data_IF_588268699916
#
_entry.id   IF_588268699916
#
_cell.length_a   1.000
_cell.length_b   1.000
_cell.length_c   1.000
_cell.angle_alpha   90.00
_cell.angle_beta   90.00
_cell.angle_gamma   90.00
#
_symmetry.space_group_name_H-M   'P 1'
#
loop_
_entity.id
_entity.type
_entity.pdbx_description
1 polymer ?
#
# COMPACT_ATOMS: atom_id res chain seq x y z
N UNK A 1 10.93 27.57 9.81
CA UNK A 1 9.54 27.56 9.78
C UNK A 1 9.02 26.46 8.59
N UNK A 2 8.69 25.61 8.50
CA UNK A 2 7.96 24.36 7.33
C UNK A 2 6.97 25.40 6.43
N UNK A 3 7.02 25.86 5.06
CA UNK A 3 6.78 26.56 3.67
C UNK A 3 5.87 25.15 3.54
N UNK A 4 4.31 25.62 3.09
CA UNK A 4 3.54 24.68 2.68
C UNK A 4 2.77 25.51 1.33
N UNK A 5 3.07 24.80 0.09
CA UNK A 5 2.33 25.30 -1.00
C UNK A 5 1.58 24.27 -0.88
N UNK A 6 0.03 24.77 -1.36
CA UNK A 6 -1.02 24.24 -2.00
C UNK A 6 -1.52 24.85 -2.79
N UNK A 7 -1.68 23.60 -3.84
CA UNK A 7 -2.21 23.51 -5.16
C UNK A 7 -3.77 22.73 -5.54
N UNK A 8 -4.83 23.35 -5.09
CA UNK A 8 -5.70 22.82 -5.22
C UNK A 8 -6.71 23.34 -5.99
N UNK A 9 -7.00 22.09 -7.43
CA UNK A 9 -8.02 22.28 -8.38
C UNK A 9 -9.16 22.44 -8.63
N UNK A 10 -10.05 22.01 -6.83
CA UNK A 10 -11.23 21.91 -6.26
C UNK A 10 -11.72 23.92 -6.52
N UNK A 11 -12.75 24.31 -6.44
CA UNK A 11 -13.35 25.20 -5.86
C UNK A 11 -14.34 25.76 -5.12
N UNK A 12 -14.00 27.30 -4.64
CA UNK A 12 -15.33 27.24 -3.81
C UNK A 12 -15.44 26.81 -2.24
N UNK A 13 -15.83 26.16 -1.71
CA UNK A 13 -16.23 25.37 -0.62
C UNK A 13 -15.61 24.24 -0.08
N UNK A 14 -15.35 24.03 -1.38
CA UNK A 14 -14.53 22.36 -1.62
C UNK A 14 -13.06 22.53 -1.07
N UNK A 15 -12.64 23.75 -2.04
CA UNK A 15 -10.93 24.07 -1.86
C UNK A 15 -11.11 24.36 -0.67
N UNK A 16 -11.87 25.63 0.01
CA UNK A 16 -11.38 25.29 1.09
C UNK A 16 -11.64 24.55 2.55
N UNK A 17 -12.49 23.52 2.43
CA UNK A 17 -12.42 22.47 3.51
C UNK A 17 -11.27 22.11 3.21
N UNK A 18 -10.94 21.18 1.82
CA UNK A 18 -9.62 20.38 1.44
C UNK A 18 -8.60 21.27 2.19
N UNK A 19 -8.15 22.57 1.86
CA UNK A 19 -6.94 23.45 2.49
C UNK A 19 -7.03 23.48 4.01
N UNK A 20 -8.39 23.47 4.52
CA UNK A 20 -8.27 23.08 6.28
C UNK A 20 -8.09 21.96 6.41
N UNK A 21 -8.52 20.77 5.97
CA UNK A 21 -8.16 19.29 6.14
C UNK A 21 -6.44 19.06 6.32
N UNK A 22 -5.78 19.93 5.06
CA UNK A 22 -4.30 19.55 5.42
C UNK A 22 -3.84 20.84 6.08
N UNK A 23 -4.16 21.97 6.56
CA UNK A 23 -3.66 23.02 7.11
C UNK A 23 -3.63 22.16 8.98
N UNK A 24 -4.99 21.70 9.35
CA UNK A 24 -5.27 20.90 10.65
C UNK A 24 -3.74 19.38 10.72
N UNK A 25 -4.17 18.90 9.56
CA UNK A 25 -2.59 17.85 9.98
C UNK A 25 -1.58 18.33 10.43
N UNK A 26 -1.13 19.55 9.40
CA UNK A 26 0.00 20.28 9.22
C UNK A 26 0.53 20.81 10.51
N UNK A 27 -0.74 21.50 11.59
CA UNK A 27 -0.83 22.04 12.59
C UNK A 27 -0.15 21.07 13.51
N UNK A 28 -0.90 20.08 13.50
CA UNK A 28 -0.88 18.92 14.79
C UNK A 28 0.54 18.38 14.41
N UNK A 29 1.09 18.15 13.15
CA UNK A 29 2.03 17.50 13.24
C UNK A 29 3.61 18.51 13.53
N UNK A 30 3.66 19.99 12.83
CA UNK A 30 4.26 20.46 13.45
C UNK A 30 4.66 20.79 15.21
N UNK A 31 3.93 21.05 15.69
CA UNK A 31 3.66 20.78 17.21
C UNK A 31 4.31 19.40 17.64
N UNK A 32 3.91 18.37 16.93
CA UNK A 32 4.52 16.68 17.58
C UNK A 32 5.76 16.49 16.98
N UNK A 33 6.36 16.98 15.91
CA UNK A 33 7.80 16.23 15.44
C UNK A 33 8.17 17.56 15.04
N UNK A 34 9.68 17.22 15.48
CA UNK A 34 10.36 18.32 15.57
C UNK A 34 11.59 17.65 13.98
N UNK A 35 10.76 17.83 12.55
CA UNK A 35 11.28 17.47 11.49
C UNK A 35 11.91 18.78 11.68
N UNK A 36 13.03 19.27 11.38
CA UNK A 36 14.20 19.94 11.38
C UNK A 36 14.58 20.18 10.02
N UNK A 37 14.59 18.94 9.07
CA UNK A 37 15.17 18.69 7.88
C UNK A 37 14.11 19.15 6.87
N UNK A 38 13.05 19.41 6.97
CA UNK A 38 11.92 19.76 5.96
C UNK A 38 11.83 21.34 5.78
N UNK A 39 12.30 22.21 5.15
CA UNK A 39 11.77 23.62 4.75
C UNK A 39 10.68 23.86 3.61
N UNK A 40 10.26 23.08 2.85
CA UNK A 40 9.00 22.86 2.05
C UNK A 40 8.38 21.98 1.48
N UNK A 41 7.00 22.56 1.40
CA UNK A 41 6.29 20.54 1.01
C UNK A 41 5.08 21.10 -0.01
N UNK A 42 5.39 21.07 -0.82
CA UNK A 42 3.97 21.04 -2.24
C UNK A 42 3.25 19.91 -2.04
N UNK A 43 2.28 20.17 -2.55
CA UNK A 43 0.56 19.50 -1.85
C UNK A 43 -0.42 20.04 -3.45
N UNK A 44 -0.25 19.14 -4.10
CA UNK A 44 -1.23 18.93 -5.49
C UNK A 44 -2.37 18.05 -5.16
N UNK A 45 -3.72 19.10 -5.36
CA UNK A 45 -5.29 18.29 -5.16
C UNK A 45 -5.55 18.54 -6.74
N UNK A 46 -6.06 17.26 -6.70
CA UNK A 46 -6.42 17.39 -8.92
C UNK A 46 -7.16 16.12 -8.78
N UNK A 47 -8.29 16.24 -9.77
CA UNK A 47 -8.94 15.88 -10.14
C UNK A 47 -8.32 15.19 -12.00
N UNK A 48 -7.18 15.64 -12.62
CA UNK A 48 -6.35 15.12 -13.40
C UNK A 48 -5.44 15.07 -12.83
N UNK A 49 -4.77 13.38 -12.66
CA UNK A 49 -3.70 13.64 -12.21
C UNK A 49 -2.37 13.63 -13.43
N UNK A 50 -2.89 13.16 -14.66
CA UNK A 50 -1.89 13.51 -16.06
C UNK A 50 -1.50 14.56 -16.44
N UNK A 51 -2.32 15.27 -15.99
CA UNK A 51 -2.08 16.87 -16.40
C UNK A 51 -1.00 17.34 -15.19
N UNK A 52 -1.01 17.15 -13.83
CA UNK A 52 -0.55 17.27 -13.07
C UNK A 52 0.82 16.65 -12.97
N UNK A 53 1.09 15.28 -13.25
CA UNK A 53 2.41 14.60 -13.74
C UNK A 53 3.13 15.18 -14.48
N UNK A 54 2.75 15.49 -16.03
CA UNK A 54 3.49 16.29 -16.46
C UNK A 54 3.99 18.09 -16.45
N UNK A 55 3.24 18.51 -15.70
CA UNK A 55 3.73 19.57 -15.16
C UNK A 55 5.04 19.33 -13.98
N UNK A 56 5.10 18.43 -13.13
CA UNK A 56 5.60 18.57 -12.04
C UNK A 56 7.05 17.40 -12.36
N UNK A 57 6.28 16.11 -12.95
CA UNK A 57 7.30 14.71 -13.01
C UNK A 57 8.35 14.93 -14.88
N UNK A 58 8.38 16.38 -15.19
CA UNK A 58 8.67 16.46 -16.81
C UNK A 58 10.08 15.79 -17.07
N UNK A 59 10.74 15.65 -15.93
CA UNK A 59 12.08 15.43 -16.00
C UNK A 59 12.53 14.36 -14.59
N UNK A 60 12.02 13.58 -14.18
CA UNK A 60 12.15 12.45 -13.09
C UNK A 60 12.65 11.28 -13.74
N UNK A 61 13.49 10.87 -13.14
CA UNK A 61 14.58 9.51 -13.64
C UNK A 61 13.69 8.16 -13.04
N UNK A 62 13.61 7.63 -14.22
CA UNK A 62 12.77 6.22 -14.16
C UNK A 62 12.43 5.26 -13.17
N UNK A 63 13.23 5.46 -11.88
CA UNK A 63 13.18 4.46 -11.27
C UNK A 63 11.71 4.14 -10.34
N UNK A 64 10.71 4.87 -10.36
CA UNK A 64 9.31 4.85 -10.00
C UNK A 64 8.04 4.66 -10.74
N UNK A 65 8.41 3.81 -11.94
CA UNK A 65 7.55 3.68 -12.85
C UNK A 65 5.77 2.99 -12.46
N UNK A 66 6.17 2.09 -11.72
CA UNK A 66 4.63 1.51 -11.30
C UNK A 66 3.96 2.41 -10.24
N UNK A 67 4.46 3.28 -9.82
CA UNK A 67 3.66 3.50 -8.51
C UNK A 67 3.18 5.02 -9.46
N UNK A 68 3.85 5.68 -10.01
CA UNK A 68 3.70 6.99 -11.18
C UNK A 68 2.17 6.28 -12.45
N UNK A 69 2.28 4.58 -12.58
CA UNK A 69 1.18 4.65 -13.05
C UNK A 69 0.14 4.32 -12.97
N UNK A 70 0.00 3.83 -11.81
CA UNK A 70 -1.10 3.32 -10.95
C UNK A 70 -1.66 4.97 -10.31
N UNK A 71 -0.69 5.87 -9.93
CA UNK A 71 -1.60 7.52 -9.70
C UNK A 71 -2.03 7.96 -11.58
N UNK A 72 -1.23 8.55 -12.47
CA UNK A 72 -2.03 8.64 -13.57
C UNK A 72 -2.93 7.78 -14.25
N UNK A 73 -3.33 6.64 -13.65
CA UNK A 73 -4.65 5.80 -14.59
C UNK A 73 -5.58 5.81 -13.04
N UNK A 74 -5.26 6.78 -12.18
CA UNK A 74 -6.12 6.97 -10.83
C UNK A 74 -6.64 5.39 -9.82
N UNK A 75 -5.79 4.75 -10.24
CA UNK A 75 -5.98 3.58 -9.28
C UNK A 75 -5.16 3.58 -8.24
N UNK A 76 -4.63 4.67 -7.69
CA UNK A 76 -3.79 4.99 -6.36
C UNK A 76 -4.48 6.29 -6.15
N UNK A 77 -5.04 6.67 -4.53
CA UNK A 77 -5.74 7.96 -4.29
C UNK A 77 -4.82 8.90 -4.02
N UNK A 78 -3.29 8.68 -3.65
CA UNK A 78 -2.56 9.69 -3.60
C UNK A 78 -0.85 9.25 -4.39
N UNK A 79 -0.46 9.87 -4.82
CA UNK A 79 1.26 9.96 -4.87
C UNK A 79 1.82 10.66 -4.04
N UNK A 80 3.38 10.38 -3.15
CA UNK A 80 4.31 11.34 -2.70
C UNK A 80 5.59 10.44 -3.33
N UNK A 81 6.36 11.96 -3.99
CA UNK A 81 7.23 11.86 -4.55
C UNK A 81 8.32 12.90 -3.66
N UNK A 82 9.74 12.54 -3.77
CA UNK A 82 10.64 13.37 -2.93
C UNK A 82 12.10 12.55 -3.02
N UNK A 83 13.05 13.36 -3.95
CA UNK A 83 14.85 13.40 -3.99
C UNK A 83 15.12 14.06 -2.97
N UNK A 84 16.84 13.43 -3.05
CA UNK A 84 16.97 14.16 -1.49
C UNK A 84 17.84 15.92 -2.20
N UNK A 85 17.70 17.00 -2.01
CA UNK A 85 17.95 18.11 -2.47
C UNK A 85 17.16 18.40 -3.31
N UNK A 86 15.79 18.30 -3.52
CA UNK A 86 13.95 19.09 -3.78
C UNK A 86 13.42 18.57 -2.94
N UNK A 87 12.58 19.69 -3.55
CA UNK A 87 11.07 20.15 -2.46
C UNK A 87 10.50 18.47 -2.84
N UNK A 88 10.19 17.74 -1.45
CA UNK A 88 8.68 17.33 -1.41
C UNK A 88 7.37 17.13 -1.70
N UNK A 89 6.94 16.28 -2.47
CA UNK A 89 5.73 16.44 -3.27
C UNK A 89 4.36 15.42 -2.68
N UNK A 90 3.75 15.83 -2.45
CA UNK A 90 2.21 14.97 -1.70
C UNK A 90 1.00 15.23 -3.18
N UNK A 91 0.68 14.21 -3.72
CA UNK A 91 0.06 14.22 -4.75
C UNK A 91 -1.58 14.01 -4.22
N UNK A 92 -2.90 14.62 -4.20
CA UNK A 92 -4.12 13.53 -3.86
C UNK A 92 -5.09 13.90 -4.75
N UNK A 93 -5.39 12.44 -5.24
CA UNK A 93 -6.64 12.49 -6.44
C UNK A 93 -7.98 12.84 -5.92
N UNK A 94 -8.22 13.75 -6.13
CA UNK A 94 -9.69 14.22 -6.10
C UNK A 94 -10.82 13.92 -6.52
N UNK A 95 -10.88 13.00 -7.05
CA UNK A 95 -11.88 11.71 -7.81
C UNK A 95 -12.20 10.70 -6.83
N UNK A 96 -11.62 10.60 -5.59
CA UNK A 96 -11.56 9.81 -4.55
C UNK A 96 -12.84 9.68 -3.89
N UNK A 97 -13.59 8.82 -3.67
CA UNK A 97 -14.65 9.01 -2.44
C UNK A 97 -15.00 9.72 -1.71
N UNK A 98 -13.75 10.19 -0.97
CA UNK A 98 -13.54 10.76 0.33
C UNK A 98 -13.52 12.21 0.33
N UNK A 99 -13.15 12.75 -1.34
CA UNK A 99 -12.90 13.79 -2.05
C UNK A 99 -14.23 14.41 -2.37
N UNK A 100 -14.73 13.00 -3.28
CA UNK A 100 -16.14 14.04 -3.67
C UNK A 100 -18.13 14.00 -2.90
N UNK A 101 -18.05 13.25 -1.74
CA UNK A 101 -18.49 13.52 -0.71
C UNK A 101 -18.38 14.31 0.47
N UNK A 102 -17.03 14.73 0.38
CA UNK A 102 -16.09 16.11 1.34
C UNK A 102 -16.14 15.53 2.95
N UNK A 103 -15.46 14.01 2.93
CA UNK A 103 -15.66 13.45 4.22
C UNK A 103 -14.17 14.00 4.54
N UNK A 104 -14.37 15.28 5.50
CA UNK A 104 -12.99 15.55 6.24
C UNK A 104 -12.57 14.76 7.25
N UNK A 105 -12.87 13.95 7.52
CA UNK A 105 -12.06 13.46 8.70
C UNK A 105 -11.22 11.81 7.26
N UNK A 106 -11.74 11.76 6.49
CA UNK A 106 -10.97 10.88 5.65
C UNK A 106 -10.07 11.29 4.52
N UNK A 107 -9.90 12.78 4.52
CA UNK A 107 -9.13 13.78 3.89
C UNK A 107 -7.62 13.97 4.42
N UNK A 108 -8.27 13.94 5.90
CA UNK A 108 -7.09 14.60 7.09
C UNK A 108 -6.41 13.08 6.90
N UNK A 109 -7.20 12.05 7.34
CA UNK A 109 -6.08 10.99 7.18
C UNK A 109 -5.44 10.55 6.13
N UNK A 110 -6.24 10.29 4.79
CA UNK A 110 -5.09 10.36 3.42
C UNK A 110 -4.29 10.91 4.07
N UNK A 111 -3.97 12.57 4.13
CA UNK A 111 -3.04 13.70 3.72
C UNK A 111 -1.78 13.24 5.11
N UNK A 112 -2.21 13.07 6.57
CA UNK A 112 -1.75 12.10 7.48
C UNK A 112 -0.74 10.89 7.34
N UNK A 113 -1.47 9.84 6.74
CA UNK A 113 -0.62 8.67 5.88
C UNK A 113 0.70 8.95 5.12
N UNK A 114 0.21 9.88 4.23
CA UNK A 114 1.22 10.31 2.92
C UNK A 114 2.25 11.16 3.10
N UNK A 115 1.92 12.07 4.31
CA UNK A 115 2.90 12.84 5.09
C UNK A 115 4.12 11.68 5.96
N UNK A 116 3.43 10.57 7.02
CA UNK A 116 4.16 9.91 7.32
C UNK A 116 4.96 8.83 6.11
N UNK A 117 4.77 8.70 4.75
CA UNK A 117 5.38 7.74 4.44
C UNK A 117 6.67 8.75 3.80
N UNK A 118 6.55 10.23 3.92
CA UNK A 118 7.73 10.89 3.57
C UNK A 118 8.22 11.08 4.47
N UNK A 119 8.28 10.89 5.93
CA UNK A 119 9.00 11.02 6.68
C UNK A 119 9.80 9.62 6.92
N UNK A 120 9.60 8.52 6.80
CA UNK A 120 9.66 7.37 6.67
C UNK A 120 10.69 7.07 5.66
N UNK A 121 10.78 7.79 4.46
CA UNK A 121 11.79 8.46 3.52
C UNK A 121 12.68 9.27 4.09
N UNK A 122 12.67 10.05 5.06
CA UNK A 122 13.69 10.82 5.06
C UNK A 122 14.54 10.02 5.96
N UNK A 123 13.88 9.34 7.27
CA UNK A 123 14.73 8.04 7.69
C UNK A 123 15.29 7.27 7.15
N UNK A 124 15.28 6.60 6.17
CA UNK A 124 15.85 6.13 5.19
C UNK A 124 15.26 4.82 5.17
N UNK A 125 13.64 4.35 5.70
CA UNK A 125 13.30 3.51 5.73
C UNK A 125 12.67 2.71 4.50
N UNK A 126 12.87 3.33 3.52
CA UNK A 126 12.25 2.74 2.33
C UNK A 126 13.64 2.46 1.67
N UNK A 127 14.71 2.76 2.06
CA UNK A 127 16.00 2.26 1.19
C UNK A 127 16.48 0.71 1.95
N UNK A 128 16.26 0.58 2.98
CA UNK A 128 16.44 -0.63 4.05
C UNK A 128 15.50 -1.55 3.52
N UNK A 129 14.17 -1.00 3.32
CA UNK A 129 13.14 -1.96 2.92
C UNK A 129 13.56 -2.30 1.56
N UNK A 130 13.91 -1.29 0.32
CA UNK A 130 14.69 -2.00 -0.63
C UNK A 130 16.07 -3.06 -0.86
N UNK A 131 16.45 -2.91 0.36
CA UNK A 131 17.97 -3.43 0.54
C UNK A 131 17.30 -5.32 0.95
N UNK A 132 16.17 -5.21 2.35
CA UNK A 132 15.91 -6.80 2.47
C UNK A 132 15.03 -7.06 1.11
N UNK A 133 14.57 -6.30 0.26
CA UNK A 133 13.77 -6.77 -0.67
C UNK A 133 15.07 -7.48 -1.90
N UNK A 134 15.76 -7.05 -1.93
CA UNK A 134 17.04 -7.67 -2.64
C UNK A 134 17.53 -8.67 -1.99
N UNK A 135 17.61 -8.58 -1.01
CA UNK A 135 18.23 -9.99 -0.13
C UNK A 135 17.40 -11.46 0.08
N UNK A 136 15.77 -10.73 -0.72
CA UNK A 136 15.02 -12.05 -0.84
C UNK A 136 15.28 -12.79 -1.94
N UNK A 137 15.86 -12.38 -3.05
CA UNK A 137 16.22 -13.08 -4.40
C UNK A 137 16.89 -14.38 -4.08
N UNK A 138 17.71 -14.62 -3.36
CA UNK A 138 18.06 -16.11 -3.17
C UNK A 138 16.67 -17.08 -2.35
N UNK A 139 15.97 -16.69 -1.73
CA UNK A 139 14.37 -17.52 -1.51
C UNK A 139 13.79 -17.81 -2.61
N UNK A 140 13.69 -16.70 -3.55
CA UNK A 140 13.11 -16.88 -5.18
C UNK A 140 13.76 -18.11 -6.06
N UNK A 141 14.66 -17.89 -6.00
CA UNK A 141 15.90 -18.71 -6.91
C UNK A 141 15.79 -20.05 -6.00
N UNK A 142 15.96 -20.44 -4.77
CA UNK A 142 16.00 -21.80 -4.29
C UNK A 142 14.09 -22.62 -4.48
N UNK A 143 13.00 -21.46 -4.52
CA UNK A 143 11.52 -21.74 -4.41
C UNK A 143 11.48 -22.09 -6.49
N UNK A 144 12.00 -21.23 -7.16
CA UNK A 144 12.06 -22.11 -8.48
C UNK A 144 12.85 -23.14 -8.83
N UNK A 145 14.09 -23.31 -7.84
CA UNK A 145 15.03 -24.86 -8.44
C UNK A 145 14.53 -26.22 -7.92
N UNK A 146 13.31 -25.76 -6.50
CA UNK A 146 12.36 -26.51 -6.53
C UNK A 146 11.29 -27.23 -7.31
N UNK A 147 10.40 -26.14 -7.35
CA UNK A 147 9.62 -26.12 -8.66
C UNK A 147 9.72 -26.95 -9.98
N UNK A 148 8.51 -28.01 -9.93
CA UNK A 148 8.91 -28.70 -11.30
C UNK A 148 7.37 -27.88 -11.90
N UNK A 149 8.15 -27.69 -13.15
CA UNK A 149 7.41 -26.98 -14.11
C UNK A 149 5.68 -27.91 -14.50
N UNK A 150 4.99 -27.07 -14.54
CA UNK A 150 3.90 -27.45 -15.28
C UNK A 150 3.01 -26.18 -15.80
N UNK A 151 2.22 -26.10 -16.16
CA UNK A 151 1.21 -25.10 -17.32
C UNK A 151 -0.09 -24.97 -16.95
N UNK A 152 -0.34 -23.74 -16.26
CA UNK A 152 0.19 -22.53 -16.90
C UNK A 152 1.60 -21.75 -15.90
N UNK A 153 2.21 -22.65 -14.91
CA UNK A 153 2.67 -22.35 -14.04
C UNK A 153 4.75 -23.03 -14.29
N UNK A 154 5.19 -22.05 -15.25
CA UNK A 154 6.76 -21.87 -15.73
C UNK A 154 7.46 -21.71 -14.40
N UNK A 155 8.39 -21.22 -14.38
CA UNK A 155 9.78 -20.56 -13.65
C UNK A 155 9.88 -19.62 -14.30
N UNK A 156 9.55 -19.12 -15.68
CA UNK A 156 9.15 -17.67 -15.78
C UNK A 156 7.93 -16.84 -15.27
N UNK A 157 7.03 -17.75 -15.31
CA UNK A 157 5.85 -16.80 -15.07
C UNK A 157 5.75 -16.69 -13.25
N UNK A 158 6.79 -17.53 -12.63
CA UNK A 158 6.24 -17.88 -11.13
C UNK A 158 7.33 -16.87 -10.41
N UNK A 159 8.82 -16.61 -11.38
CA UNK A 159 9.38 -15.04 -11.32
C UNK A 159 8.87 -14.04 -11.25
N UNK A 160 7.89 -14.07 -12.06
CA UNK A 160 7.30 -12.84 -12.15
C UNK A 160 6.22 -12.17 -11.06
N UNK A 161 5.75 -13.89 -10.74
CA UNK A 161 5.01 -13.73 -9.56
C UNK A 161 5.25 -13.16 -8.18
N UNK A 162 6.47 -13.80 -8.47
CA UNK A 162 7.32 -13.59 -6.74
C UNK A 162 7.62 -12.21 -6.70
N UNK A 163 8.49 -11.81 -8.33
CA UNK A 163 9.12 -10.28 -7.63
C UNK A 163 7.53 -9.10 -7.33
N UNK A 164 6.54 -9.71 -7.96
CA UNK A 164 5.22 -8.63 -7.90
C UNK A 164 4.57 -8.46 -6.15
N UNK A 165 4.91 -10.16 -5.33
CA UNK A 165 4.08 -10.45 -3.86
C UNK A 165 5.29 -9.70 -3.47
N UNK A 166 6.55 -9.90 -3.81
CA UNK A 166 7.50 -9.47 -2.43
C UNK A 166 7.27 -7.69 -2.70
N UNK A 167 7.32 -7.37 -3.81
CA UNK A 167 7.31 -5.53 -4.05
C UNK A 167 5.79 -5.07 -3.35
N UNK A 168 4.68 -5.74 -3.46
CA UNK A 168 3.73 -5.88 -2.48
C UNK A 168 3.82 -6.00 -1.75
N UNK A 169 4.40 -6.87 -1.19
CA UNK A 169 4.55 -7.26 0.48
C UNK A 169 5.44 -5.90 1.32
N UNK A 170 6.35 -5.46 0.72
CA UNK A 170 7.26 -3.95 1.12
C UNK A 170 6.39 -3.19 1.01
N UNK A 171 5.40 -2.62 0.13
CA UNK A 171 4.37 -1.46 0.19
C UNK A 171 3.22 -1.85 1.48
N UNK A 172 2.93 -3.22 1.53
CA UNK A 172 2.21 -3.21 2.85
C UNK A 172 3.18 -2.94 4.02
N UNK A 173 4.33 -3.37 3.94
CA UNK A 173 5.40 -3.10 5.32
C UNK A 173 4.92 -1.43 5.65
N UNK A 174 5.50 -1.12 4.71
CA UNK A 174 5.65 0.79 4.46
C UNK A 174 4.20 1.55 5.12
N UNK A 175 3.05 0.73 4.35
CA UNK A 175 1.95 1.54 5.02
C UNK A 175 1.49 1.43 6.55
N UNK A 176 2.29 -0.02 6.98
CA UNK A 176 1.72 -0.54 8.31
C UNK A 176 2.85 0.58 9.32
N UNK A 177 4.14 0.84 8.96
CA UNK A 177 4.73 1.61 9.45
C UNK A 177 4.44 3.37 9.63
N UNK A 178 3.64 3.93 8.24
CA UNK A 178 3.33 4.70 7.67
C UNK A 178 2.01 4.98 9.19
N UNK A 179 1.36 3.52 8.61
CA UNK A 179 0.13 4.20 9.91
C UNK A 179 0.55 4.00 10.88
N UNK A 180 1.37 3.33 11.75
CA UNK A 180 2.02 3.34 13.06
C UNK A 180 2.29 4.25 14.03
N UNK A 181 2.96 5.26 13.00
CA UNK A 181 3.63 6.75 13.44
C UNK A 181 2.16 7.45 13.00
N UNK A 182 1.54 7.48 12.44
CA UNK A 182 0.08 8.24 12.23
C UNK A 182 -0.23 8.17 13.82
N UNK A 183 -0.97 7.23 14.18
CA UNK A 183 -1.57 6.82 14.95
C UNK A 183 -0.68 7.76 16.23
N UNK A 184 0.56 6.87 16.03
CA UNK A 184 1.51 7.52 17.91
C UNK A 184 1.32 9.34 18.01
N UNK A 185 0.47 9.62 16.77
CA UNK A 185 0.24 11.29 16.69
C UNK A 185 -1.51 11.81 16.77
N UNK A 186 -1.93 11.00 17.03
CA UNK A 186 -2.88 10.55 17.21
C UNK A 186 -4.55 11.17 16.20
N UNK A 187 -3.58 10.55 15.08
CA UNK A 187 -4.97 10.54 13.79
C UNK A 187 -5.44 9.06 13.46
N UNK A 188 -5.71 8.66 15.07
CA UNK A 188 -6.58 6.99 14.61
C UNK A 188 -7.81 7.21 14.14
N UNK A 189 -8.77 8.10 14.50
CA UNK A 189 -9.98 8.42 14.04
C UNK A 189 -9.81 8.37 12.37
N UNK A 190 -9.13 9.24 12.14
CA UNK A 190 -9.26 9.66 10.60
C UNK A 190 -8.28 9.01 9.72
N UNK A 191 -7.11 8.05 9.84
CA UNK A 191 -6.90 6.84 9.27
C UNK A 191 -8.66 5.97 9.32
N UNK A 192 -9.25 5.92 10.21
CA UNK A 192 -10.50 5.19 10.21
C UNK A 192 -11.00 5.43 9.11
N UNK A 193 -11.52 6.64 9.07
CA UNK A 193 -12.57 7.37 8.69
C UNK A 193 -11.89 7.44 7.19
N UNK A 194 -10.58 7.27 6.73
CA UNK A 194 -10.08 6.82 5.18
C UNK A 194 -9.95 5.52 4.81
N UNK A 195 -9.39 4.40 5.66
CA UNK A 195 -9.66 3.28 5.35
C UNK A 195 -11.17 2.74 5.40
N UNK A 196 -12.36 2.87 6.22
CA UNK A 196 -13.61 2.78 6.09
C UNK A 196 -14.10 2.98 4.46
N UNK A 197 -13.89 4.39 4.09
CA UNK A 197 -14.31 4.92 2.62
C UNK A 197 -13.30 4.13 1.59
N UNK A 198 -12.56 3.57 1.35
CA UNK A 198 -12.17 2.77 0.73
C UNK A 198 -12.71 1.07 0.51
N UNK A 199 -12.70 0.36 2.12
CA UNK A 199 -12.92 -0.43 2.31
C UNK A 199 -14.45 -1.37 1.61
N UNK A 200 -15.47 0.02 1.82
CA UNK A 200 -16.75 0.33 1.79
C UNK A 200 -17.73 -0.59 0.71
N UNK A 201 -16.46 -0.90 -0.60
CA UNK A 201 -17.33 -1.22 -1.97
C UNK A 201 -16.60 -2.51 -2.36
N UNK A 202 -15.65 -3.06 -1.19
CA UNK A 202 -14.75 -4.21 -1.88
C UNK A 202 -15.55 -5.81 -1.20
N UNK A 203 -16.37 -6.02 -0.80
CA UNK A 203 -17.25 -6.75 -0.92
C UNK A 203 -17.78 -7.53 -2.18
N UNK A 204 -17.57 -7.05 -3.28
CA UNK A 204 -17.55 -7.02 -4.35
C UNK A 204 -16.43 -7.98 -5.24
N UNK A 205 -15.64 -7.64 -4.42
CA UNK A 205 -14.31 -9.18 -5.16
C UNK A 205 -14.59 -10.01 -4.61
N UNK A 206 -14.27 -11.27 -5.09
CA UNK A 206 -14.91 -12.37 -5.21
C UNK A 206 -14.03 -13.50 -6.62
N UNK A 207 -13.16 -14.55 -5.38
CA UNK A 207 -12.12 -15.32 -6.47
C UNK A 207 -13.09 -16.88 -5.95
N UNK A 208 -12.86 -17.69 -6.76
CA UNK A 208 -13.57 -19.12 -6.07
C UNK A 208 -12.29 -19.63 -6.37
N UNK A 209 -12.83 -21.14 -6.23
CA UNK A 209 -11.56 -21.84 -6.66
C UNK A 209 -11.78 -22.47 -8.04
N UNK A 210 -12.98 -22.27 -8.41
CA UNK A 210 -13.73 -22.90 -9.57
C UNK A 210 -13.24 -21.54 -11.03
N UNK A 211 -13.24 -20.28 -10.33
CA UNK A 211 -12.98 -19.26 -11.29
C UNK A 211 -11.85 -18.88 -11.33
N UNK A 212 -10.74 -19.43 -10.42
CA UNK A 212 -9.34 -19.43 -10.77
C UNK A 212 -9.01 -20.75 -11.26
N UNK A 213 -9.15 -21.83 -11.15
CA UNK A 213 -8.70 -23.25 -11.96
C UNK A 213 -9.29 -22.71 -13.65
N UNK A 214 -10.72 -21.93 -13.79
CA UNK A 214 -11.09 -21.51 -15.12
C UNK A 214 -10.15 -20.18 -15.88
N UNK A 215 -9.87 -19.45 -14.91
CA UNK A 215 -8.94 -18.37 -15.31
C UNK A 215 -7.75 -18.71 -15.85
N UNK A 216 -7.02 -19.66 -14.76
CA UNK A 216 -5.34 -20.68 -15.25
C UNK A 216 -5.65 -21.84 -16.26
N UNK A 217 -6.40 -21.92 -16.72
CA UNK A 217 -6.95 -22.77 -17.96
C UNK A 217 -7.03 -22.25 -19.26
N UNK A 218 -7.34 -20.90 -19.06
CA UNK A 218 -7.54 -19.68 -20.21
C UNK A 218 -6.26 -18.89 -19.94
N UNK A 219 -5.28 -19.74 -19.62
CA UNK A 219 -3.65 -18.59 -19.65
C UNK A 219 -3.95 -16.97 -18.88
N UNK A 220 -4.96 -16.85 -18.17
CA UNK A 220 -5.10 -15.81 -17.34
C UNK A 220 -3.79 -16.02 -15.97
N UNK A 221 -2.94 -14.68 -16.91
CA UNK A 221 -1.26 -14.95 -16.17
C UNK A 221 -1.75 -15.02 -14.52
N UNK A 222 -2.37 -13.81 -14.12
CA UNK A 222 -2.41 -13.03 -12.68
C UNK A 222 -3.24 -12.99 -11.87
N UNK A 223 -3.95 -14.54 -12.51
CA UNK A 223 -5.62 -14.35 -11.09
C UNK A 223 -5.14 -14.92 -10.06
N UNK A 224 -4.17 -16.01 -9.59
CA UNK A 224 -3.81 -16.32 -8.45
C UNK A 224 -3.02 -15.23 -7.41
N UNK A 225 -2.08 -14.11 -8.38
CA UNK A 225 -1.21 -13.65 -7.83
C UNK A 225 -2.37 -11.79 -7.28
N UNK A 226 -3.26 -11.79 -8.59
CA UNK A 226 -3.90 -10.76 -7.47
C UNK A 226 -5.30 -11.65 -6.35
N UNK A 227 -5.50 -12.47 -6.91
CA UNK A 227 -6.45 -13.31 -5.31
C UNK A 227 -5.96 -13.12 -4.23
N UNK A 228 -4.63 -13.56 -4.09
CA UNK A 228 -3.70 -13.48 -2.96
C UNK A 228 -3.32 -11.45 -2.45
N UNK A 229 -2.79 -11.30 -3.60
CA UNK A 229 -2.72 -9.81 -3.08
C UNK A 229 -4.25 -9.01 -2.69
N UNK A 230 -4.81 -9.06 -3.37
CA UNK A 230 -6.07 -8.96 -2.74
C UNK A 230 -6.48 -9.25 -1.21
N UNK A 231 -6.56 -10.09 -1.20
CA UNK A 231 -6.75 -10.81 0.24
C UNK A 231 -5.83 -9.99 1.03
N UNK A 232 -4.38 -10.40 1.11
CA UNK A 232 -3.51 -9.48 1.92
C UNK A 232 -3.84 -7.91 1.54
N UNK A 233 -3.81 -7.43 0.72
CA UNK A 233 -3.95 -5.99 0.59
C UNK A 233 -5.31 -5.35 1.98
N UNK A 234 -6.19 -5.92 1.52
CA UNK A 234 -7.78 -5.34 1.98
C UNK A 234 -7.60 -6.02 3.47
N UNK A 235 -7.20 -7.17 4.03
CA UNK A 235 -6.75 -7.23 5.18
C UNK A 235 -5.61 -6.49 6.02
N UNK A 236 -4.95 -5.84 5.55
CA UNK A 236 -3.78 -5.45 6.20
C UNK A 236 -3.93 -3.87 6.80
N UNK A 237 -5.01 -3.03 6.24
CA UNK A 237 -5.62 -1.71 7.00
C UNK A 237 -6.24 -1.99 8.61
N UNK A 238 -6.35 -3.26 9.09
CA UNK A 238 -6.58 -3.03 10.61
C UNK A 238 -5.60 -3.88 11.37
N UNK A 239 -4.44 -4.45 10.98
CA UNK A 239 -3.49 -4.39 11.67
C UNK A 239 -3.13 -3.25 12.75
N UNK A 240 -3.08 -2.38 12.11
CA UNK A 240 -1.82 -1.33 12.83
C UNK A 240 -3.04 -0.64 13.63
N UNK A 241 -4.33 -0.86 14.05
CA UNK A 241 -5.38 -0.53 14.54
C UNK A 241 -4.90 -1.72 16.23
N UNK A 242 -5.22 -3.35 15.57
CA UNK A 242 -5.02 -4.25 16.62
C UNK A 242 -3.76 -3.80 17.16
N UNK A 243 -2.35 -3.40 16.71
CA UNK A 243 -1.20 -3.29 17.32
C UNK A 243 -1.58 -2.09 18.26
N UNK A 244 -2.31 -1.02 18.06
CA UNK A 244 -2.65 -0.21 19.27
C UNK A 244 -3.73 -0.83 19.75
N UNK A 245 -3.96 -1.93 20.15
CA UNK A 245 -5.51 -1.98 20.60
C UNK A 245 -6.58 -1.41 20.35
N UNK A 246 -6.83 -0.68 19.16
CA UNK A 246 -7.66 0.41 19.29
C UNK A 246 -9.35 -0.30 18.92
N UNK A 247 -10.40 -0.28 19.11
CA UNK A 247 -11.65 -0.91 18.76
C UNK A 247 -12.38 -1.14 17.02
N UNK A 248 -11.78 -0.20 16.57
CA UNK A 248 -11.81 -0.77 15.11
C UNK A 248 -11.23 -1.28 14.24
N UNK A 249 -10.37 -1.96 14.60
CA UNK A 249 -9.52 -2.93 13.96
C UNK A 249 -10.84 -4.36 13.76
N UNK A 250 -11.76 -4.48 14.75
CA UNK A 250 -12.77 -5.51 14.18
C UNK A 250 -14.02 -5.35 13.28
N UNK A 251 -14.06 -3.66 13.17
CA UNK A 251 -14.81 -3.02 11.75
C UNK A 251 -14.64 -3.19 10.94
N UNK A 252 -13.11 -2.91 10.38
CA UNK A 252 -12.20 -2.52 9.48
C UNK A 252 -11.84 -4.28 9.17
N UNK A 253 -11.57 -5.05 9.88
CA UNK A 253 -11.64 -6.98 9.77
C UNK A 253 -13.24 -7.39 8.91
N UNK A 254 -14.17 -6.98 9.43
CA UNK A 254 -15.23 -7.17 9.04
C UNK A 254 -15.24 -6.63 7.13
N UNK A 255 -15.15 -5.37 7.24
CA UNK A 255 -15.04 -4.76 5.82
C UNK A 255 -14.33 -5.45 4.88
N UNK A 256 -13.34 -5.90 4.94
CA UNK A 256 -12.01 -6.01 4.35
C UNK A 256 -12.64 -7.82 4.05
N UNK A 257 -13.68 -8.18 4.12
CA UNK A 257 -14.27 -9.61 3.73
C UNK A 257 -14.31 -9.59 2.49
N UNK A 258 -13.55 -10.76 1.61
CA UNK A 258 -13.70 -11.23 -0.05
C UNK A 258 -13.98 -12.57 -0.03
N UNK A 259 -14.65 -13.03 -0.35
CA UNK A 259 -14.67 -14.16 -1.13
C UNK A 259 -13.20 -14.65 -1.72
N UNK A 260 -12.51 -16.07 -1.01
CA UNK A 260 -11.57 -16.69 -1.86
C UNK A 260 -11.34 -17.95 -1.01
N UNK A 261 -10.63 -18.35 -1.83
CA UNK A 261 -10.24 -20.21 -1.04
C UNK A 261 -9.65 -19.95 -0.17
N UNK A 262 -10.07 -20.93 0.59
CA UNK A 262 -9.91 -21.35 2.20
C UNK A 262 -8.07 -21.80 1.77
N UNK A 263 -7.33 -21.94 0.89
CA UNK A 263 -5.72 -22.38 0.75
C UNK A 263 -5.15 -20.82 0.59
N UNK A 264 -5.91 -20.06 0.30
CA UNK A 264 -5.65 -18.78 -0.24
C UNK A 264 -5.51 -17.60 1.35
N UNK A 265 -6.93 -17.92 2.22
CA UNK A 265 -6.79 -16.96 3.28
C UNK A 265 -6.50 -18.11 4.38
N UNK A 266 -5.72 -19.23 4.41
CA UNK A 266 -4.61 -19.74 5.38
C UNK A 266 -3.39 -19.65 5.14
N UNK A 267 -3.19 -19.38 4.11
CA UNK A 267 -1.56 -19.00 3.73
C UNK A 267 -1.30 -17.51 4.39
N UNK A 268 -2.22 -16.54 3.59
CA UNK A 268 -2.37 -15.38 3.13
C UNK A 268 -2.08 -14.74 4.75
N UNK A 269 -2.75 -15.67 5.99
CA UNK A 269 -3.10 -15.67 7.40
C UNK A 269 -1.66 -15.49 7.96
N UNK A 270 -0.79 -16.19 7.35
CA UNK A 270 0.85 -16.61 8.28
C UNK A 270 1.56 -15.43 8.00
N UNK A 271 1.29 -14.63 6.95
CA UNK A 271 2.00 -13.17 6.49
C UNK A 271 1.06 -12.31 7.08
N UNK A 272 -0.40 -12.01 7.45
CA UNK A 272 -0.96 -11.15 8.50
C UNK A 272 -0.06 -11.22 9.77
N UNK A 273 -0.39 -12.98 10.39
CA UNK A 273 0.63 -12.78 11.73
C UNK A 273 2.17 -12.47 11.85
N UNK A 274 2.53 -12.26 11.06
CA UNK A 274 4.30 -11.81 11.06
C UNK A 274 3.77 -10.47 10.97
N UNK A 275 3.18 -9.92 9.87
CA UNK A 275 3.06 -8.57 9.94
C UNK A 275 2.97 -7.60 10.83
N UNK A 276 1.40 -8.54 12.01
CA UNK A 276 1.47 -8.08 13.19
C UNK A 276 2.62 -7.71 14.15
N UNK A 277 3.47 -8.07 14.31
CA UNK A 277 4.73 -8.47 14.94
C UNK A 277 5.70 -7.78 14.58
N UNK A 278 5.51 -6.68 13.23
CA UNK A 278 6.17 -5.54 12.73
C UNK A 278 6.29 -4.40 14.01
N UNK A 279 7.12 -3.72 14.26
CA UNK A 279 7.31 -2.69 15.62
C UNK A 279 8.18 -1.73 15.07
N UNK A 280 8.93 -1.91 13.98
CA UNK A 280 9.86 -0.88 13.32
C UNK A 280 10.47 -0.67 12.28
N UNK A 281 10.45 -0.16 11.42
CA UNK A 281 11.02 0.34 9.63
C UNK A 281 12.70 -0.34 10.19
N UNK A 282 13.48 -0.14 11.57
CA UNK A 282 14.75 -1.00 11.64
C UNK A 282 14.58 -2.14 11.74
N UNK A 283 13.58 -3.22 12.37
CA UNK A 283 13.71 -4.49 12.07
C UNK A 283 14.02 -5.00 10.69
N UNK A 284 14.74 -5.20 10.63
CA UNK A 284 15.20 -6.01 9.18
C UNK A 284 14.95 -7.44 9.52
N UNK A 285 15.26 -7.78 10.97
CA UNK A 285 14.84 -9.55 11.06
C UNK A 285 13.38 -9.88 10.99
N UNK A 286 12.61 -9.10 11.21
CA UNK A 286 11.20 -9.25 11.00
C UNK A 286 10.70 -8.75 9.44
N UNK A 287 11.22 -7.81 9.03
CA UNK A 287 10.97 -7.71 8.01
C UNK A 287 11.38 -8.70 6.55
N UNK A 288 12.73 -9.22 6.86
CA UNK A 288 13.15 -10.21 5.96
C UNK A 288 11.99 -11.70 6.13
N UNK A 289 11.69 -12.06 7.29
CA UNK A 289 10.80 -12.74 7.98
C UNK A 289 9.44 -12.61 7.02
N UNK A 290 8.61 -11.37 7.02
CA UNK A 290 7.83 -11.13 6.31
C UNK A 290 7.78 -11.68 4.73
N UNK A 291 8.46 -11.07 4.68
CA UNK A 291 9.12 -11.27 2.75
C UNK A 291 9.34 -12.52 2.72
N UNK A 292 10.13 -13.62 3.24
CA UNK A 292 10.63 -15.17 3.03
C UNK A 292 8.89 -15.82 3.19
N UNK A 293 7.89 -15.52 4.58
CA UNK A 293 6.83 -16.02 4.41
C UNK A 293 5.78 -15.92 3.41
N UNK A 294 5.81 -14.53 3.04
CA UNK A 294 5.10 -13.82 1.95
C UNK A 294 5.24 -15.04 0.58
N UNK A 295 6.47 -15.20 0.05
CA UNK A 295 6.79 -15.68 -1.10
C UNK A 295 6.65 -17.46 -0.34
N UNK A 296 6.81 -18.03 0.70
CA UNK A 296 6.86 -19.24 0.89
C UNK A 296 5.32 -20.14 0.85
N UNK A 297 4.46 -18.82 1.36
CA UNK A 297 2.89 -18.73 1.54
C UNK A 297 2.24 -18.69 -0.03
N UNK A 298 2.75 -18.12 -0.95
CA UNK A 298 2.70 -17.91 -1.89
C UNK A 298 2.31 -19.48 -2.89
N UNK A 299 4.11 -19.47 -2.80
CA UNK A 299 4.48 -21.14 -3.24
C UNK A 299 3.60 -21.62 -3.04
N UNK A 300 3.07 -22.20 -1.91
CA UNK A 300 2.23 -23.21 -1.37
C UNK A 300 0.96 -23.20 -1.92
N UNK A 301 0.34 -22.21 -2.36
CA UNK A 301 -0.62 -21.91 -3.01
C UNK A 301 -0.87 -22.19 -4.72
N UNK A 302 0.23 -21.79 -5.15
CA UNK A 302 1.04 -22.12 -6.53
C UNK A 302 0.53 -24.31 -6.43
N UNK A 303 1.64 -24.60 -5.11
CA UNK A 303 1.36 -25.82 -5.78
C UNK A 303 0.11 -26.80 -5.55
N UNK A 304 -0.62 -26.26 -4.46
CA UNK A 304 -2.40 -26.39 -4.48
C UNK A 304 -3.35 -26.47 -5.91
N UNK A 305 -3.29 -25.27 -6.65
CA UNK A 305 -3.49 -25.56 -8.02
C UNK A 305 -3.03 -25.71 -9.15
N UNK A 306 -1.50 -26.30 -8.79
CA UNK A 306 -1.05 -26.74 -9.62
C UNK A 306 -1.45 -28.45 -9.93
N UNK A 307 -1.87 -29.39 -8.52
CA UNK A 307 -2.41 -29.94 -7.89
C UNK A 307 -4.05 -30.24 -8.77
N UNK A 308 -5.12 -29.42 -8.91
CA UNK A 308 -6.05 -29.10 -8.91
C UNK A 308 -6.49 -29.13 -10.51
N UNK A 309 -5.09 -28.63 -11.31
CA UNK A 309 -4.73 -28.87 -12.42
C UNK A 309 -4.27 -30.12 -13.24
N UNK A 310 -4.69 -30.95 -12.58
CA UNK A 310 -4.53 -32.27 -13.30
C UNK A 310 -5.52 -32.88 -13.09
#
# INVERSE_FOLDING_TARGET
MLEIVKHIELKGTEARKVSNAITSVIKEFSKRAEVKKLEKLEIYVTKNPVKISKKILSNIRLKRHGEIREWITENAPSFTYWTEGSTPIIMLNANEKKFRKMDYDGIRGLFAHELMHLLNKLDGIEDRLEEEMDKTGNNVIRLLEKHKEKEPFTRERLLVSFIRITTTTVLLIKDILANSRAMSFGFDEELYENYKSTLSDVKNFKYTENSIITALKQDRKHVLDDSYLAYLGLNMPWITFKMFRIKWYKYLQELARIEVPDIVKKNSNNVLKEMLKLRSGHDEKQIAKILKVSQDSYYNIVEYFCKKLM
#
